data_IF_991254909438
#
_entry.id   IF_991254909438
#
_cell.length_a   1.000
_cell.length_b   1.000
_cell.length_c   1.000
_cell.angle_alpha   90.00
_cell.angle_beta   90.00
_cell.angle_gamma   90.00
#
_symmetry.space_group_name_H-M   'P 1'
#
loop_
_entity.id
_entity.type
_entity.pdbx_description
1 polymer ?
#
# COMPACT_ATOMS: atom_id res chain seq x y z
N UNK A 1 -17.00 67.18 -20.43
CA UNK A 1 -16.38 65.85 -20.78
C UNK A 1 -15.76 65.37 -19.14
N UNK A 2 -16.30 64.56 -18.58
CA UNK A 2 -16.06 64.05 -17.67
C UNK A 2 -15.79 61.97 -17.93
N UNK A 3 -14.70 61.64 -17.19
CA UNK A 3 -14.62 60.06 -17.43
C UNK A 3 -15.08 59.18 -16.13
N UNK A 4 -15.54 57.96 -16.39
CA UNK A 4 -15.47 57.01 -15.64
C UNK A 4 -16.59 56.40 -15.89
N UNK A 5 -17.00 55.02 -15.54
CA UNK A 5 -15.70 54.08 -14.42
C UNK A 5 -15.98 52.81 -15.78
N UNK A 6 -14.99 52.07 -15.86
CA UNK A 6 -15.04 50.14 -16.71
C UNK A 6 -14.06 49.41 -15.24
N UNK A 7 -15.74 49.06 -14.45
CA UNK A 7 -15.00 48.01 -13.30
C UNK A 7 -15.03 46.81 -14.12
N UNK A 8 -14.18 46.09 -14.64
CA UNK A 8 -13.82 44.79 -15.39
C UNK A 8 -13.70 43.90 -13.76
N UNK A 9 -14.62 43.50 -13.41
CA UNK A 9 -14.46 42.51 -12.81
C UNK A 9 -13.60 41.03 -12.62
N UNK A 10 -12.36 41.17 -12.96
CA UNK A 10 -11.67 39.77 -12.91
C UNK A 10 -12.26 38.87 -11.66
N UNK A 11 -13.07 37.98 -11.96
CA UNK A 11 -13.44 36.96 -11.35
C UNK A 11 -12.29 35.51 -10.94
N UNK A 12 -11.52 35.44 -9.57
CA UNK A 12 -10.25 34.80 -9.58
C UNK A 12 -10.67 33.21 -10.04
N UNK A 13 -10.20 32.66 -10.77
CA UNK A 13 -10.08 30.88 -11.00
C UNK A 13 -9.68 30.19 -9.66
N UNK A 14 -10.44 29.96 -8.91
CA UNK A 14 -9.63 29.18 -8.11
C UNK A 14 -9.72 27.59 -7.87
N UNK A 15 -8.31 27.29 -8.94
CA UNK A 15 -7.59 26.15 -9.27
C UNK A 15 -7.25 25.60 -7.59
N UNK A 16 -8.24 24.92 -7.29
CA UNK A 16 -8.30 23.45 -6.63
C UNK A 16 -7.38 22.09 -7.35
N UNK A 17 -6.03 22.50 -7.20
CA UNK A 17 -5.44 21.59 -7.79
C UNK A 17 -4.70 20.74 -6.26
N UNK A 18 -5.34 19.52 -5.77
CA UNK A 18 -4.80 18.95 -4.63
C UNK A 18 -5.62 17.65 -4.64
N UNK A 19 -4.96 16.98 -5.29
CA UNK A 19 -5.29 15.12 -5.40
C UNK A 19 -3.17 14.82 -6.21
N UNK A 20 -2.69 14.71 -5.03
CA UNK A 20 -1.14 14.37 -4.98
C UNK A 20 -1.61 12.73 -4.41
N UNK A 21 -2.38 11.62 -4.25
CA UNK A 21 -2.36 10.75 -3.68
C UNK A 21 -1.41 9.41 -4.65
N UNK A 22 -0.46 9.23 -3.95
CA UNK A 22 0.80 8.91 -4.57
C UNK A 22 0.74 7.57 -3.92
N UNK A 23 0.91 6.31 -4.31
CA UNK A 23 1.42 4.96 -3.89
C UNK A 23 3.08 4.68 -4.13
N UNK A 24 3.62 3.72 -3.49
CA UNK A 24 4.77 3.39 -3.62
C UNK A 24 5.36 2.30 -3.68
N UNK A 25 5.80 1.74 -4.94
CA UNK A 25 6.42 0.35 -4.91
C UNK A 25 7.72 0.16 -5.54
N UNK A 26 8.57 -0.92 -4.95
CA UNK A 26 9.74 -0.64 -5.12
C UNK A 26 10.23 -1.59 -6.36
N UNK A 27 11.15 -1.61 -7.55
CA UNK A 27 11.15 -2.09 -8.71
C UNK A 27 11.75 -3.19 -8.51
N UNK A 28 12.50 -3.41 -7.51
CA UNK A 28 13.58 -4.18 -6.93
C UNK A 28 12.63 -5.30 -6.35
N UNK A 29 11.39 -4.97 -5.79
CA UNK A 29 10.55 -5.83 -5.18
C UNK A 29 9.87 -6.71 -6.05
N UNK A 30 9.11 -5.86 -7.20
CA UNK A 30 8.20 -6.10 -8.34
C UNK A 30 9.19 -7.32 -9.30
N UNK A 31 10.62 -7.21 -9.29
CA UNK A 31 11.47 -8.10 -9.66
C UNK A 31 11.27 -9.74 -9.21
N UNK A 32 11.50 -9.25 -7.75
CA UNK A 32 11.91 -10.22 -6.81
C UNK A 32 10.15 -11.32 -6.49
N UNK A 33 9.36 -10.06 -7.08
CA UNK A 33 7.75 -11.15 -6.63
C UNK A 33 7.22 -10.99 -7.38
N UNK A 34 7.27 -11.37 -8.67
CA UNK A 34 6.37 -11.52 -9.93
C UNK A 34 5.36 -12.31 -9.99
N UNK A 35 4.48 -11.22 -10.27
CA UNK A 35 3.03 -11.87 -10.29
C UNK A 35 2.08 -12.19 -9.07
N UNK A 36 2.83 -11.84 -7.68
CA UNK A 36 2.38 -11.90 -6.47
C UNK A 36 1.88 -10.75 -6.09
N UNK A 37 0.67 -10.45 -5.36
CA UNK A 37 -0.10 -9.96 -4.40
C UNK A 37 -0.35 -10.33 -3.41
N UNK A 38 -0.23 -8.92 -2.06
CA UNK A 38 -1.39 -9.09 -1.09
C UNK A 38 -2.33 -8.23 -1.05
N UNK A 39 -3.54 -9.33 -0.64
CA UNK A 39 -5.08 -9.22 -0.81
C UNK A 39 -5.42 -8.51 0.43
N UNK A 40 -5.10 -9.11 1.77
CA UNK A 40 -5.27 -9.25 3.01
C UNK A 40 -4.83 -8.33 3.45
N UNK A 41 -6.24 -7.37 4.18
CA UNK A 41 -5.97 -5.88 4.68
C UNK A 41 -5.01 -5.96 5.81
N UNK A 42 -4.88 -6.69 6.66
CA UNK A 42 -4.25 -7.51 7.83
C UNK A 42 -2.79 -7.88 7.57
N UNK A 43 -2.30 -8.02 5.84
CA UNK A 43 -1.15 -8.64 5.82
C UNK A 43 -1.16 -7.88 4.22
N UNK A 44 -1.11 -6.16 4.48
CA UNK A 44 -1.21 -5.84 2.96
C UNK A 44 0.26 -5.45 2.19
N UNK A 45 1.09 -5.64 3.07
CA UNK A 45 2.89 -5.38 2.54
C UNK A 45 3.32 -6.58 2.00
N UNK A 46 3.31 -6.91 0.40
CA UNK A 46 4.38 -7.37 0.14
C UNK A 46 5.81 -7.41 0.20
N UNK A 47 6.56 -8.40 -0.04
CA UNK A 47 7.87 -8.03 1.04
C UNK A 47 8.77 -9.41 0.54
N UNK A 48 9.92 -9.67 1.30
CA UNK A 48 11.09 -10.46 0.78
C UNK A 48 11.09 -11.16 2.08
N UNK A 49 11.65 -12.74 1.58
CA UNK A 49 12.20 -13.16 3.31
C UNK A 49 13.42 -13.66 2.34
N UNK A 50 14.88 -13.51 2.82
CA UNK A 50 15.98 -14.31 2.39
C UNK A 50 15.95 -15.36 2.98
N UNK A 51 16.60 -15.92 1.80
CA UNK A 51 16.71 -17.82 1.92
C UNK A 51 18.05 -17.61 3.35
N UNK A 52 17.34 -18.26 4.63
CA UNK A 52 18.24 -18.58 5.35
C UNK A 52 17.88 -17.41 6.71
N UNK A 53 16.86 -16.61 6.61
CA UNK A 53 16.47 -15.84 7.77
C UNK A 53 14.56 -16.93 7.62
N UNK A 54 14.62 -17.03 8.60
CA UNK A 54 13.18 -17.81 9.24
C UNK A 54 13.31 -18.79 8.98
N UNK A 55 12.12 -19.77 8.77
CA UNK A 55 12.36 -21.34 8.50
C UNK A 55 11.45 -21.56 7.02
N UNK A 56 11.71 -20.34 6.54
CA UNK A 56 11.60 -20.33 4.44
C UNK A 56 12.65 -20.30 4.10
N UNK A 57 12.70 -21.00 2.89
CA UNK A 57 13.73 -21.90 1.46
C UNK A 57 14.17 -19.92 1.17
N UNK A 58 13.51 -19.08 1.52
CA UNK A 58 13.73 -17.51 0.92
C UNK A 58 12.12 -17.76 0.04
N UNK A 59 11.68 -16.09 -0.10
CA UNK A 59 10.35 -16.13 -0.82
C UNK A 59 9.44 -14.70 -0.32
N UNK A 60 8.70 -14.53 -1.36
CA UNK A 60 7.95 -13.09 -1.57
C UNK A 60 6.69 -13.58 -0.29
N UNK A 61 6.71 -12.64 0.73
CA UNK A 61 6.00 -13.08 1.55
C UNK A 61 4.87 -11.56 1.93
N UNK A 62 3.70 -12.01 2.58
CA UNK A 62 2.97 -10.97 2.80
C UNK A 62 2.87 -10.96 4.56
N UNK A 63 3.17 -9.62 4.70
CA UNK A 63 3.36 -8.87 6.02
C UNK A 63 2.23 -7.95 6.40
N UNK A 64 2.33 -7.79 7.76
CA UNK A 64 1.29 -7.31 8.16
C UNK A 64 2.02 -5.24 8.73
N UNK A 65 1.61 -4.01 8.90
CA UNK A 65 2.21 -3.29 8.85
C UNK A 65 3.36 -3.03 9.88
N UNK A 66 4.26 -2.61 10.31
CA UNK A 66 5.20 -3.09 11.39
C UNK A 66 4.65 -2.33 12.11
N UNK A 67 4.28 -0.81 12.25
CA UNK A 67 4.06 0.16 13.11
C UNK A 67 2.45 -0.13 13.73
N UNK A 68 1.66 -2.08 13.02
CA UNK A 68 0.60 -1.67 14.20
C UNK A 68 0.79 -3.39 15.03
N UNK A 69 2.30 -3.59 15.54
CA UNK A 69 2.57 -3.84 16.67
C UNK A 69 4.33 -3.44 16.45
N UNK A 70 4.48 -2.33 17.28
CA UNK A 70 5.81 -1.84 17.80
C UNK A 70 6.00 -2.45 19.33
N UNK A 71 6.68 -3.48 19.42
CA UNK A 71 6.92 -4.10 20.93
C UNK A 71 5.82 -3.73 21.64
N UNK A 72 4.73 -4.22 20.83
CA UNK A 72 3.14 -4.16 21.78
C UNK A 72 2.42 -2.73 21.56
N UNK A 73 3.02 -1.85 20.97
CA UNK A 73 1.87 -0.50 20.86
C UNK A 73 1.94 -0.49 19.44
N UNK A 74 0.62 -0.15 19.37
CA UNK A 74 0.51 -0.21 17.57
C UNK A 74 -0.26 1.56 17.47
N UNK A 75 0.55 2.00 16.52
CA UNK A 75 0.38 3.14 15.59
C UNK A 75 -0.67 3.08 14.92
N UNK A 76 -1.28 4.53 14.71
CA UNK A 76 -2.46 5.11 13.81
C UNK A 76 -2.32 6.59 13.95
N UNK A 77 -2.92 6.92 12.45
CA UNK A 77 -3.17 8.34 12.30
C UNK A 77 -4.35 9.00 11.67
N UNK A 78 -4.80 9.80 12.78
CA UNK A 78 -6.03 10.83 12.93
C UNK A 78 -6.28 11.79 12.52
N UNK A 79 -4.75 12.38 12.12
CA UNK A 79 -5.18 13.68 11.50
C UNK A 79 -5.63 13.42 9.93
N UNK A 80 -6.72 14.72 9.54
CA UNK A 80 -7.43 14.75 8.14
C UNK A 80 -5.91 14.57 7.51
N UNK A 81 -5.06 16.21 7.42
CA UNK A 81 -3.29 16.38 6.71
C UNK A 81 -2.44 15.23 6.51
N UNK A 82 -2.75 14.09 7.60
CA UNK A 82 -1.88 13.35 7.19
C UNK A 82 -2.10 11.96 7.52
N UNK A 83 -3.44 11.12 7.03
CA UNK A 83 -3.68 10.17 7.34
C UNK A 83 -3.36 8.89 7.20
N UNK A 84 -2.32 8.93 6.77
CA UNK A 84 -1.34 7.41 6.06
C UNK A 84 -0.27 7.12 7.35
N UNK A 85 -0.26 6.09 7.59
CA UNK A 85 1.01 5.31 8.42
C UNK A 85 1.37 5.21 7.40
N UNK A 86 3.01 5.23 8.03
CA UNK A 86 4.25 5.28 7.50
C UNK A 86 5.47 4.86 8.24
N UNK A 87 5.85 3.88 7.42
CA UNK A 87 7.47 3.42 8.42
C UNK A 87 8.52 3.48 7.87
N UNK A 88 9.69 3.76 8.40
CA UNK A 88 11.53 3.40 8.11
C UNK A 88 12.07 3.14 8.90
N UNK A 89 13.21 2.62 8.77
CA UNK A 89 14.13 2.29 10.20
C UNK A 89 15.35 2.69 10.03
N UNK A 90 15.68 3.14 11.50
CA UNK A 90 17.42 4.08 11.15
C UNK A 90 18.47 2.99 10.91
N UNK A 91 19.28 3.76 11.03
CA UNK A 91 20.75 3.00 11.02
C UNK A 91 21.06 1.90 11.70
N UNK A 92 20.62 1.70 12.75
CA UNK A 92 20.47 1.00 14.21
C UNK A 92 19.77 -0.31 13.87
N UNK A 93 18.68 0.01 12.86
CA UNK A 93 17.54 -1.18 12.80
C UNK A 93 16.53 -0.59 13.55
N UNK A 94 16.20 0.96 14.13
CA UNK A 94 15.12 0.95 15.21
C UNK A 94 13.49 1.11 14.32
N UNK A 95 12.55 0.74 13.99
CA UNK A 95 11.65 0.83 13.45
C UNK A 95 11.25 2.74 13.70
N UNK A 96 10.75 3.82 12.84
CA UNK A 96 9.89 4.91 13.18
C UNK A 96 9.09 4.61 12.22
N UNK A 97 7.99 5.42 13.19
CA UNK A 97 6.18 5.08 12.58
C UNK A 97 6.19 6.61 12.55
N UNK A 98 5.50 7.14 11.19
CA UNK A 98 4.93 8.53 11.02
C UNK A 98 3.45 8.10 10.17
N UNK A 99 3.34 9.95 10.84
CA UNK A 99 1.73 9.94 9.42
C UNK A 99 2.04 10.98 8.22
N UNK A 100 1.80 10.22 7.85
CA UNK A 100 1.61 11.25 6.02
C UNK A 100 1.01 11.66 5.03
N UNK A 101 1.30 12.81 4.56
CA UNK A 101 -0.32 13.24 3.46
C UNK A 101 -0.50 12.31 1.94
N UNK A 102 0.36 10.99 2.11
CA UNK A 102 0.68 10.70 0.93
C UNK A 102 0.84 8.91 1.31
N UNK A 103 -0.28 8.20 0.67
CA UNK A 103 0.10 6.50 0.98
C UNK A 103 1.14 6.10 0.97
N UNK A 104 1.91 5.66 1.84
CA UNK A 104 3.25 5.17 1.21
C UNK A 104 3.55 3.47 1.52
N UNK A 105 3.96 2.70 0.48
CA UNK A 105 4.03 1.26 0.82
C UNK A 105 5.37 0.61 0.41
N UNK A 106 6.09 0.12 1.77
CA UNK A 106 7.12 -0.11 1.82
C UNK A 106 7.29 -1.37 1.95
N UNK A 107 8.52 -1.92 1.37
CA UNK A 107 9.11 -3.61 1.73
C UNK A 107 9.95 -3.18 3.40
N UNK A 108 9.71 -3.85 4.19
CA UNK A 108 10.36 -3.91 5.13
C UNK A 108 11.90 -4.21 5.09
N UNK A 109 12.18 -5.60 4.06
CA UNK A 109 13.50 -5.70 3.75
C UNK A 109 14.31 -5.09 3.04
N UNK A 110 13.56 -4.12 1.93
CA UNK A 110 14.38 -3.13 1.59
C UNK A 110 14.40 -2.06 2.43
N UNK A 111 13.38 -1.35 3.42
CA UNK A 111 14.05 -0.73 4.61
C UNK A 111 14.87 -0.82 5.24
N UNK A 112 14.68 -2.02 6.20
CA UNK A 112 15.03 -2.75 7.05
C UNK A 112 16.74 -3.19 6.77
N UNK A 113 16.32 -3.97 6.05
CA UNK A 113 17.88 -4.82 5.51
C UNK A 113 18.66 -4.21 4.92
N UNK A 114 18.36 -3.78 4.00
CA UNK A 114 18.98 -3.10 2.58
C UNK A 114 19.12 -1.62 2.95
N UNK A 115 18.56 -0.83 3.59
CA UNK A 115 18.17 0.36 2.78
C UNK A 115 18.07 1.39 4.24
N UNK A 116 18.51 1.13 5.45
CA UNK A 116 18.55 1.33 7.00
C UNK A 116 19.34 2.79 7.05
N UNK A 117 18.78 3.37 8.19
CA UNK A 117 19.20 4.74 7.62
C UNK A 117 18.99 5.74 6.41
N UNK A 118 18.13 5.39 5.60
CA UNK A 118 18.00 5.98 4.13
C UNK A 118 15.76 5.88 4.00
N UNK A 119 15.30 6.99 3.87
CA UNK A 119 14.48 7.70 3.39
C UNK A 119 14.35 8.65 2.43
N UNK A 120 13.51 8.22 1.22
CA UNK A 120 12.91 9.13 0.52
C UNK A 120 12.04 10.96 0.89
N UNK A 121 12.62 11.86 0.82
CA UNK A 121 11.34 12.91 1.48
C UNK A 121 11.30 13.78 0.11
N UNK A 122 11.48 13.41 -1.48
CA UNK A 122 10.86 14.26 -2.20
C UNK A 122 10.06 13.26 -2.85
N UNK A 123 8.32 14.23 -2.84
CA UNK A 123 7.11 13.61 -3.54
C UNK A 123 7.75 13.43 -4.65
N UNK A 124 8.41 13.71 -5.41
CA UNK A 124 8.49 13.62 -6.63
C UNK A 124 9.85 12.09 -7.26
N UNK A 125 10.27 11.61 -6.01
CA UNK A 125 11.07 10.43 -6.03
C UNK A 125 10.45 9.55 -4.90
N UNK A 126 9.19 9.22 -4.35
CA UNK A 126 8.72 9.01 -3.17
C UNK A 126 9.40 7.34 -2.91
N UNK A 127 9.61 7.01 -3.77
CA UNK A 127 10.31 5.27 -3.53
C UNK A 127 11.49 5.11 -3.39
N UNK A 128 11.39 4.19 -2.20
CA UNK A 128 12.24 4.01 -1.31
C UNK A 128 12.67 2.76 -2.10
N UNK A 129 14.45 2.66 -2.77
CA UNK A 129 14.38 1.29 -4.01
C UNK A 129 15.78 0.97 -3.66
N UNK A 130 16.23 -0.54 -3.70
CA UNK A 130 17.63 -1.01 -3.63
C UNK A 130 17.77 -0.99 -5.76
N UNK A 131 19.18 -0.56 -5.66
CA UNK A 131 20.25 -1.13 -6.96
C UNK A 131 21.20 -2.14 -6.96
N UNK A 132 20.36 -3.57 -6.82
CA UNK A 132 21.19 -4.52 -6.71
C UNK A 132 22.31 -4.41 -7.49
N UNK A 133 22.41 -4.57 -8.61
CA UNK A 133 23.93 -4.12 -9.74
C UNK A 133 24.76 -3.55 -8.87
N UNK A 134 24.67 -2.37 -8.58
CA UNK A 134 25.39 -1.57 -7.78
C UNK A 134 25.56 -1.37 -6.11
N UNK A 135 24.25 -2.21 -5.19
CA UNK A 135 24.47 -2.60 -4.30
C UNK A 135 24.57 -1.05 -3.53
N UNK A 136 23.11 -0.16 -4.16
CA UNK A 136 22.58 0.58 -3.41
C UNK A 136 21.41 1.26 -3.41
N UNK A 137 21.37 1.85 -2.18
CA UNK A 137 19.77 2.86 -2.30
C UNK A 137 19.71 3.68 -2.88
N UNK A 138 18.29 3.96 -3.13
CA UNK A 138 18.39 5.32 -3.94
C UNK A 138 16.47 5.68 -4.00
N UNK A 139 16.07 6.78 -4.51
CA UNK A 139 14.65 7.33 -4.49
C UNK A 139 14.47 7.14 -5.79
N UNK A 140 13.25 6.67 -6.09
CA UNK A 140 12.62 6.43 -7.10
C UNK A 140 11.34 7.30 -7.60
N UNK A 141 11.17 7.65 -8.74
CA UNK A 141 9.45 8.21 -8.98
C UNK A 141 8.99 6.93 -9.65
N UNK A 142 7.92 7.13 -9.11
CA UNK A 142 6.64 6.29 -8.95
C UNK A 142 6.47 5.25 -10.53
N UNK A 143 6.92 3.93 -10.98
CA UNK A 143 7.04 3.25 -12.22
C UNK A 143 6.12 3.82 -13.28
N UNK A 144 4.53 3.62 -12.64
CA UNK A 144 3.37 3.91 -13.00
C UNK A 144 3.22 5.35 -13.56
N UNK A 145 3.75 6.19 -13.17
CA UNK A 145 4.16 8.08 -13.38
C UNK A 145 4.07 8.40 -14.90
N UNK A 146 5.22 7.12 -15.70
CA UNK A 146 5.16 7.20 -17.02
C UNK A 146 5.43 5.75 -17.83
N UNK A 147 4.39 5.27 -17.36
CA UNK A 147 4.11 3.57 -18.30
C UNK A 147 3.74 3.66 -19.85
N UNK A 148 5.03 4.11 -20.65
CA UNK A 148 4.56 3.89 -22.16
C UNK A 148 3.87 5.24 -22.22
N UNK A 149 4.28 6.66 -21.80
CA UNK A 149 3.89 7.67 -22.05
C UNK A 149 2.97 8.40 -21.17
N UNK A 150 2.02 7.19 -20.36
CA UNK A 150 0.31 6.76 -19.56
C UNK A 150 1.04 7.29 -18.68
N UNK A 151 0.49 8.26 -17.83
CA UNK A 151 0.51 8.67 -16.26
C UNK A 151 -0.59 7.55 -15.75
N UNK A 152 -0.73 6.98 -14.41
CA UNK A 152 -1.89 6.77 -13.83
C UNK A 152 -2.40 7.27 -12.53
N UNK A 153 -3.27 7.19 -11.92
CA UNK A 153 -3.66 8.09 -11.19
C UNK A 153 -4.98 7.37 -10.13
N UNK A 154 -5.05 7.25 -8.42
CA UNK A 154 -5.71 6.53 -8.00
C UNK A 154 -6.67 7.50 -7.24
N UNK A 155 -7.59 7.92 -8.02
CA UNK A 155 -8.70 9.16 -7.18
C UNK A 155 -9.38 8.62 -6.37
N UNK A 156 -9.92 7.95 -6.35
CA UNK A 156 -11.03 6.81 -5.60
C UNK A 156 -10.85 7.34 -4.19
N UNK A 157 -11.33 7.53 -3.19
CA UNK A 157 -11.58 7.53 -2.08
C UNK A 157 -10.82 6.27 -1.13
N UNK A 158 -11.27 4.95 -1.36
CA UNK A 158 -11.13 3.95 -0.93
C UNK A 158 -10.05 3.35 -1.57
N UNK A 159 -10.06 3.54 -2.55
CA UNK A 159 -8.75 3.06 -3.20
C UNK A 159 -7.74 3.88 -3.60
N UNK A 160 -7.23 5.04 -2.47
CA UNK A 160 -5.80 5.94 -2.62
C UNK A 160 -4.72 5.15 -3.14
N UNK A 161 -4.31 4.37 -3.24
CA UNK A 161 -3.06 3.62 -3.22
C UNK A 161 -2.61 2.94 -4.54
N UNK A 162 -1.72 3.72 -5.08
CA UNK A 162 -1.21 3.19 -6.41
C UNK A 162 -0.11 2.08 -6.65
N UNK A 163 -0.36 0.81 -6.59
CA UNK A 163 0.55 0.08 -6.48
C UNK A 163 1.10 -0.11 -7.82
N UNK A 164 2.40 -0.73 -7.85
CA UNK A 164 3.20 -1.00 -9.11
C UNK A 164 3.87 -2.77 -9.01
N UNK A 165 3.57 -3.36 -10.04
CA UNK A 165 4.26 -4.90 -9.95
C UNK A 165 4.30 -5.37 -11.55
N UNK A 166 4.78 -6.53 -11.57
CA UNK A 166 5.53 -7.23 -13.05
C UNK A 166 4.97 -7.94 -13.22
N UNK A 167 4.03 -8.61 -13.69
CA UNK A 167 3.56 -9.94 -13.88
C UNK A 167 4.22 -10.22 -15.25
N UNK A 168 3.93 -12.08 -15.72
CA UNK A 168 4.42 -12.34 -16.50
C UNK A 168 3.33 -13.30 -17.27
N UNK A 169 3.48 -12.73 -18.82
CA UNK A 169 2.36 -13.21 -19.46
C UNK A 169 3.01 -13.46 -20.37
N UNK A 170 3.19 -14.74 -21.01
CA UNK A 170 3.93 -15.81 -22.07
C UNK A 170 5.07 -15.68 -21.74
N UNK A 171 5.60 -15.47 -20.71
CA UNK A 171 7.06 -15.26 -20.68
C UNK A 171 7.59 -13.87 -20.65
N UNK A 172 7.04 -12.66 -21.05
CA UNK A 172 7.08 -11.73 -21.08
C UNK A 172 6.98 -10.99 -19.85
N UNK A 173 7.48 -9.87 -19.21
CA UNK A 173 7.08 -9.21 -18.03
C UNK A 173 6.59 -7.88 -18.53
N UNK A 174 5.38 -7.73 -18.05
CA UNK A 174 4.16 -6.87 -17.75
C UNK A 174 4.53 -5.86 -17.23
N UNK A 175 4.08 -4.68 -16.94
CA UNK A 175 3.77 -3.48 -16.39
C UNK A 175 2.75 -3.46 -15.67
N UNK A 176 2.33 -3.69 -14.39
CA UNK A 176 0.97 -3.63 -13.93
C UNK A 176 0.85 -2.35 -13.07
N UNK A 177 -0.40 -1.70 -12.97
CA UNK A 177 -0.33 -0.06 -12.29
C UNK A 177 -1.98 -0.39 -11.61
N UNK A 178 -2.27 -0.69 -10.63
CA UNK A 178 -3.58 -0.87 -9.66
C UNK A 178 -3.74 -0.01 -8.96
N UNK A 179 -5.07 0.38 -8.63
CA UNK A 179 -5.35 1.51 -6.98
C UNK A 179 -5.25 0.20 -5.50
N UNK A 180 -5.47 0.16 -4.73
CA UNK A 180 -5.53 -0.35 -3.73
C UNK A 180 -5.99 0.48 -2.87
N UNK A 181 -6.45 -0.39 -2.20
CA UNK A 181 -7.70 0.10 -0.64
C UNK A 181 -6.75 0.61 0.47
N UNK A 182 -6.87 1.29 0.75
CA UNK A 182 -6.05 2.12 2.54
C UNK A 182 -5.79 0.72 3.23
N UNK A 183 -4.57 1.12 3.78
CA UNK A 183 -4.14 -0.72 4.87
C UNK A 183 -5.15 -0.22 6.40
N UNK A 184 -5.34 -1.41 6.66
CA UNK A 184 -6.38 -1.49 7.73
C UNK A 184 -5.99 -2.76 9.28
N UNK A 185 -5.76 -2.01 10.13
CA UNK A 185 -5.02 -3.19 11.08
C UNK A 185 -5.85 -4.26 11.54
N UNK A 186 -7.18 -4.11 11.28
CA UNK A 186 -8.17 -5.05 12.21
C UNK A 186 -8.74 -5.51 11.10
N UNK A 187 -8.34 -6.10 9.71
CA UNK A 187 -8.47 -6.93 8.14
C UNK A 187 -10.18 -6.67 7.63
N UNK A 188 -10.59 -5.79 8.66
CA UNK A 188 -11.92 -5.30 7.90
C UNK A 188 -12.73 -6.89 7.78
N UNK A 189 -12.71 -7.63 8.84
CA UNK A 189 -14.43 -7.48 9.27
C UNK A 189 -15.56 -6.42 9.44
N UNK A 190 -15.83 -6.11 8.63
CA UNK A 190 -17.01 -5.63 8.48
C UNK A 190 -17.80 -6.32 8.70
N UNK A 191 -18.78 -5.74 10.00
CA UNK A 191 -19.50 -6.30 11.04
C UNK A 191 -20.89 -5.89 9.94
N UNK A 192 -21.23 -7.09 9.02
CA UNK A 192 -22.24 -7.37 8.78
C UNK A 192 -22.06 -7.93 9.63
N UNK A 193 -23.59 -7.72 10.83
CA UNK A 193 -23.84 -8.57 11.96
C UNK A 193 -23.64 -9.92 11.21
N UNK A 194 -23.17 -10.87 12.49
CA UNK A 194 -22.84 -11.96 13.05
C UNK A 194 -24.27 -12.47 13.99
N UNK A 195 -25.51 -11.30 14.18
CA UNK A 195 -26.14 -12.26 14.24
C UNK A 195 -27.27 -12.18 13.46
N UNK A 196 -27.12 -12.80 12.13
CA UNK A 196 -27.96 -13.41 11.09
C UNK A 196 -27.49 -14.28 10.92
N UNK A 197 -26.50 -14.92 11.04
CA UNK A 197 -26.06 -16.36 10.80
C UNK A 197 -26.56 -17.03 11.71
N UNK A 198 -27.28 -16.82 12.78
CA UNK A 198 -27.60 -17.61 13.67
C UNK A 198 -28.93 -17.86 14.06
N UNK A 199 -29.65 -17.36 12.92
CA UNK A 199 -31.38 -17.69 12.82
C UNK A 199 -31.29 -18.96 11.62
N UNK A 200 -30.76 -19.51 11.12
CA UNK A 200 -30.75 -20.42 10.35
C UNK A 200 -30.34 -21.56 10.12
N UNK A 201 -29.52 -22.24 11.10
CA UNK A 201 -28.78 -23.07 11.71
C UNK A 201 -30.67 -24.29 11.95
N UNK A 202 -31.03 -24.48 10.61
CA UNK A 202 -32.30 -25.81 10.66
C UNK A 202 -31.64 -26.75 11.80
N UNK A 203 -32.58 -26.54 12.35
CA UNK A 203 -33.04 -27.99 13.09
C UNK A 203 -33.64 -29.18 12.45
N UNK A 204 -32.98 -29.54 11.16
CA UNK A 204 -33.26 -31.06 10.87
C UNK A 204 -33.33 -32.19 11.36
N UNK A 205 -33.92 -31.98 12.49
CA UNK A 205 -34.10 -33.19 13.31
C UNK A 205 -33.55 -35.17 12.00
N UNK A 206 -32.87 -35.94 12.21
CA UNK A 206 -32.66 -36.90 11.54
C UNK A 206 -34.08 -37.48 12.17
N UNK A 207 -35.16 -37.46 11.41
CA UNK A 207 -36.48 -38.82 11.49
C UNK A 207 -35.72 -39.37 10.20
N UNK A 208 -35.34 -40.51 10.33
CA UNK A 208 -35.41 -41.58 9.81
C UNK A 208 -34.71 -43.26 10.37
N UNK A 209 -35.44 -43.53 11.28
CA UNK A 209 -35.30 -44.81 11.95
C UNK A 209 -35.46 -45.98 10.78
N UNK A 210 -34.89 -47.19 10.88
CA UNK A 210 -34.85 -48.63 10.53
C UNK A 210 -36.42 -49.21 9.50
N UNK A 211 -36.04 -49.18 8.71
CA UNK A 211 -36.52 -50.67 7.63
C UNK A 211 -35.57 -51.29 7.60
N UNK A 212 -35.96 -52.55 8.42
CA UNK A 212 -35.93 -54.12 7.93
C UNK A 212 -35.45 -54.54 7.31
N UNK A 213 -34.60 -55.82 7.26
CA UNK A 213 -34.48 -57.11 6.25
C UNK A 213 -35.48 -57.76 5.68
#
# INVERSE_FOLDING_TARGET
>A
MAPGSGRRSLAALAALCFSQKVGASSTYMAELCHSQTCVEKGLPILDYDPPGQGDGGGGCVCRAHPCWDDKGEAHSCSTPEHPYLSFHYEEDKTLICECLSIAHHASVHVSKDLCAGKRCRDASFPILDYDEDKGECLCRAHPCWNDNGRKHTCDKEDFPILRYRLDKIDGESVTVCECMAVMEKDGGRSVMDAEDYSRNHFDDDDDDDDEDL
#
